data_IF_646763591310
#
_entry.id   IF_646763591310
#
_cell.length_a   1.000
_cell.length_b   1.000
_cell.length_c   1.000
_cell.angle_alpha   90.00
_cell.angle_beta   90.00
_cell.angle_gamma   90.00
#
_symmetry.space_group_name_H-M   'P 1'
#
loop_
_entity.id
_entity.type
_entity.pdbx_description
1 polymer ?
#
# COMPACT_ATOMS: atom_id res chain seq x y z
N UNK A 1 13.80 -14.61 -15.39
CA UNK A 1 13.78 -13.05 -14.60
C UNK A 1 13.01 -13.23 -13.29
N UNK A 2 13.67 -12.23 -12.27
CA UNK A 2 12.73 -12.44 -10.96
C UNK A 2 11.53 -11.25 -11.61
N UNK A 3 10.58 -11.39 -11.00
CA UNK A 3 9.20 -10.34 -11.89
C UNK A 3 9.31 -9.73 -10.95
N UNK A 4 8.85 -7.96 -11.48
CA UNK A 4 9.65 -6.68 -11.15
C UNK A 4 8.02 -6.75 -10.12
N UNK A 5 8.49 -5.45 -8.87
CA UNK A 5 7.50 -5.46 -7.58
C UNK A 5 7.28 -4.02 -8.39
N UNK A 6 5.72 -4.20 -8.29
CA UNK A 6 4.64 -2.95 -8.58
C UNK A 6 3.85 -2.68 -7.29
N UNK A 7 3.70 -1.05 -7.27
CA UNK A 7 3.11 -0.90 -5.88
C UNK A 7 1.88 -0.07 -7.04
N UNK A 8 0.33 -0.15 -7.04
CA UNK A 8 -0.37 0.23 -7.21
C UNK A 8 -1.11 1.51 -5.97
N UNK A 9 -0.73 2.46 -6.08
CA UNK A 9 -2.15 3.02 -4.78
C UNK A 9 -3.02 3.07 -5.25
N UNK A 10 -3.86 3.01 -4.12
CA UNK A 10 -5.39 2.81 -4.21
C UNK A 10 -5.89 4.24 -3.41
N UNK A 11 -5.39 4.52 -2.57
CA UNK A 11 -5.46 5.59 -1.19
C UNK A 11 -4.19 6.62 -1.30
N UNK A 12 -4.69 7.72 -1.57
CA UNK A 12 -3.73 9.25 -1.19
C UNK A 12 -4.59 10.21 -0.61
N UNK A 13 -4.23 10.60 0.78
CA UNK A 13 -3.96 11.68 1.73
C UNK A 13 -3.13 12.39 2.15
N UNK A 14 -3.60 13.59 2.84
CA UNK A 14 -2.51 14.24 3.48
C UNK A 14 -1.78 13.44 4.42
N UNK A 15 -1.83 12.49 5.24
CA UNK A 15 -0.86 11.70 6.07
C UNK A 15 -0.79 10.24 5.60
N UNK A 16 -1.77 9.66 4.93
CA UNK A 16 -1.86 8.58 4.43
C UNK A 16 -1.95 8.06 3.17
N UNK A 17 -1.49 6.78 2.67
CA UNK A 17 -1.28 6.17 1.32
C UNK A 17 -1.51 4.56 1.72
N UNK A 18 -2.17 4.35 0.73
CA UNK A 18 -2.65 2.69 0.70
C UNK A 18 -2.22 2.39 -0.85
N UNK A 19 -1.17 0.86 -0.71
CA UNK A 19 -0.69 0.17 -2.27
C UNK A 19 -0.90 -0.92 -2.09
N UNK A 20 -1.84 -1.70 -3.18
CA UNK A 20 -1.41 -3.00 -3.72
C UNK A 20 -0.30 -3.58 -4.13
N UNK A 21 -0.13 -4.85 -3.64
CA UNK A 21 1.42 -4.76 -3.37
C UNK A 21 1.41 -6.58 -4.69
N UNK A 22 2.54 -6.24 -5.81
CA UNK A 22 2.42 -6.99 -7.37
C UNK A 22 3.52 -7.45 -7.01
N UNK A 23 3.77 -8.64 -7.46
CA UNK A 23 5.49 -9.62 -8.52
C UNK A 23 4.43 -9.91 -9.38
N UNK A 24 5.05 -9.47 -10.73
CA UNK A 24 4.23 -9.96 -12.08
C UNK A 24 2.29 -9.73 -11.81
N UNK A 25 2.08 -10.83 -12.31
CA UNK A 25 0.07 -11.20 -12.03
C UNK A 25 0.16 -11.30 -11.20
N UNK A 26 0.71 -11.39 -9.68
CA UNK A 26 0.67 -12.06 -8.40
C UNK A 26 0.61 -10.53 -7.43
N UNK A 27 -0.69 -10.59 -6.82
CA UNK A 27 -0.91 -9.82 -5.61
C UNK A 27 0.16 -11.08 -4.64
N UNK A 28 0.83 -9.78 -3.78
CA UNK A 28 1.11 -10.18 -2.96
C UNK A 28 0.59 -9.99 -1.54
N UNK A 29 -0.01 -8.62 -1.55
CA UNK A 29 -0.71 -8.05 -0.45
C UNK A 29 -1.16 -6.52 -0.46
N UNK A 30 -1.46 -5.83 0.86
CA UNK A 30 -1.56 -4.31 0.62
C UNK A 30 -0.43 -3.96 1.86
N UNK A 31 -0.09 -2.92 1.57
CA UNK A 31 0.37 -1.99 2.55
C UNK A 31 -0.45 -0.59 2.85
N UNK A 32 -0.37 -0.22 3.81
CA UNK A 32 -1.06 0.68 4.60
C UNK A 32 -0.11 1.73 5.38
N UNK A 33 0.12 3.09 5.17
CA UNK A 33 1.27 3.93 5.29
C UNK A 33 0.60 5.39 5.48
N UNK A 34 1.16 5.70 7.35
CA UNK A 34 0.42 6.75 7.95
C UNK A 34 1.87 7.50 8.21
N UNK A 35 1.61 8.56 7.77
CA UNK A 35 2.63 10.02 7.94
C UNK A 35 2.80 10.36 9.48
N UNK A 36 3.65 10.30 10.55
CA UNK A 36 3.77 11.16 11.45
C UNK A 36 4.93 12.52 11.38
N UNK A 37 4.90 13.37 11.81
CA UNK A 37 5.98 14.14 12.04
C UNK A 37 7.64 13.55 11.80
N UNK A 38 7.63 12.89 12.46
CA UNK A 38 9.18 12.60 12.30
C UNK A 38 9.10 10.43 11.97
N UNK A 39 7.53 9.68 12.45
CA UNK A 39 7.49 8.28 12.91
C UNK A 39 6.59 8.30 11.43
N UNK A 40 7.14 6.75 10.92
CA UNK A 40 6.25 6.64 9.89
C UNK A 40 5.49 4.98 10.48
N UNK A 41 4.43 4.68 10.16
CA UNK A 41 3.59 3.45 10.54
C UNK A 41 2.94 3.11 9.30
N UNK A 42 3.83 1.71 9.19
CA UNK A 42 3.58 0.59 8.25
C UNK A 42 2.92 -0.39 8.33
N UNK A 43 1.42 -0.70 7.83
CA UNK A 43 1.20 -2.34 8.32
C UNK A 43 1.26 -2.54 6.97
N UNK A 44 1.80 -3.92 7.07
CA UNK A 44 1.77 -5.05 5.84
C UNK A 44 0.96 -6.01 6.13
N UNK A 45 0.02 -6.59 5.15
CA UNK A 45 -0.67 -7.90 5.17
C UNK A 45 -0.41 -8.48 3.55
N UNK A 46 0.11 -9.12 3.99
CA UNK A 46 0.65 -11.00 3.49
C UNK A 46 -0.42 -11.85 2.84
N UNK A 47 -1.03 -11.50 1.62
CA UNK A 47 -1.29 -13.32 1.24
C UNK A 47 -1.11 -14.23 0.85
N UNK A 48 0.39 -14.43 0.84
CA UNK A 48 0.96 -15.48 0.68
C UNK A 48 1.84 -15.40 1.51
N UNK A 49 3.02 -16.76 1.54
CA UNK A 49 4.01 -17.30 2.21
C UNK A 49 5.45 -16.48 1.90
N UNK A 50 5.95 -15.39 2.79
CA UNK A 50 7.42 -14.84 2.10
C UNK A 50 8.03 -15.81 3.41
N UNK A 51 9.40 -15.61 3.37
CA UNK A 51 10.36 -15.88 3.69
C UNK A 51 10.90 -14.19 4.44
N UNK A 52 11.31 -14.55 5.67
CA UNK A 52 12.24 -13.83 6.42
C UNK A 52 12.53 -12.26 5.55
N UNK A 53 13.50 -12.92 4.70
CA UNK A 53 14.42 -12.54 4.09
C UNK A 53 13.59 -11.21 2.59
N UNK A 54 12.59 -12.27 1.98
CA UNK A 54 11.73 -11.91 1.16
C UNK A 54 10.74 -10.67 1.96
N UNK A 55 10.30 -10.56 2.65
CA UNK A 55 9.94 -9.67 3.76
C UNK A 55 10.99 -8.49 3.40
N UNK A 56 12.04 -8.67 4.47
CA UNK A 56 12.82 -7.57 4.22
C UNK A 56 13.32 -6.75 2.88
N UNK A 57 13.82 -7.83 2.09
CA UNK A 57 13.28 -7.18 0.73
C UNK A 57 12.08 -6.12 0.55
N UNK A 58 11.41 -6.21 0.74
CA UNK A 58 10.06 -5.74 0.07
C UNK A 58 9.90 -4.64 0.82
N UNK A 59 9.98 -4.63 2.39
CA UNK A 59 10.14 -3.32 2.70
C UNK A 59 10.92 -2.35 2.56
N UNK A 60 12.54 -2.74 2.12
CA UNK A 60 13.52 -2.21 1.29
C UNK A 60 13.31 -1.03 0.28
N UNK A 61 12.18 -1.97 -0.53
CA UNK A 61 11.66 -1.71 -1.98
C UNK A 61 10.54 -0.74 -1.74
N UNK A 62 9.62 -1.10 -0.27
CA UNK A 62 8.80 0.16 -0.08
C UNK A 62 9.45 1.41 0.43
N UNK A 63 10.21 1.34 1.11
CA UNK A 63 11.20 2.44 2.14
C UNK A 63 11.45 3.34 0.79
N UNK A 64 12.26 2.51 -0.04
CA UNK A 64 12.87 3.50 -1.70
C UNK A 64 12.19 3.78 -2.17
N UNK A 65 11.11 3.58 -2.53
CA UNK A 65 9.62 3.91 -3.59
C UNK A 65 9.22 4.87 -3.26
N UNK A 66 8.53 4.52 -1.71
CA UNK A 66 7.45 5.69 -1.38
C UNK A 66 8.09 6.25 -0.27
N UNK A 67 8.35 6.13 0.79
CA UNK A 67 8.52 6.46 2.41
C UNK A 67 9.66 7.25 1.91
N UNK A 68 10.90 6.98 1.70
CA UNK A 68 11.80 8.23 1.45
C UNK A 68 11.28 8.98 0.46
N UNK A 69 10.37 9.13 -0.19
CA UNK A 69 9.98 9.97 -1.27
C UNK A 69 8.90 11.17 -0.66
N UNK A 70 8.43 10.77 0.29
CA UNK A 70 7.83 11.92 1.59
C UNK A 70 8.68 12.27 2.13
N UNK A 71 9.30 11.29 3.00
CA UNK A 71 10.25 11.69 4.59
C UNK A 71 11.31 11.19 4.27
N UNK A 72 12.52 11.83 3.98
CA UNK A 72 14.01 11.26 3.57
C UNK A 72 14.15 10.53 4.73
N UNK A 73 15.04 9.32 4.79
CA UNK A 73 15.57 8.62 6.13
C UNK A 73 16.66 9.60 6.98
N UNK A 74 17.21 10.54 6.72
CA UNK A 74 17.57 11.69 7.28
C UNK A 74 16.79 12.41 8.12
N UNK A 75 15.78 12.45 8.16
CA UNK A 75 14.61 13.29 9.10
C UNK A 75 13.82 12.68 9.73
N UNK A 76 13.93 11.21 9.12
CA UNK A 76 12.82 10.27 9.62
C UNK A 76 13.71 10.14 11.29
N UNK A 77 12.73 9.49 12.33
CA UNK A 77 13.01 9.21 14.03
C UNK A 77 12.69 7.67 13.20
N UNK A 78 11.58 7.33 13.08
CA UNK A 78 11.56 5.90 13.32
C UNK A 78 10.92 5.49 12.28
N UNK A 79 10.78 4.18 11.68
CA UNK A 79 9.64 3.36 10.74
C UNK A 79 9.01 2.83 11.49
N UNK A 80 7.91 2.30 11.98
CA UNK A 80 7.40 1.34 12.71
C UNK A 80 6.70 0.30 11.43
N UNK A 81 7.11 -1.02 11.55
CA UNK A 81 6.38 -2.12 10.43
C UNK A 81 5.64 -3.09 11.25
N UNK A 82 4.67 -3.42 11.13
CA UNK A 82 3.98 -4.70 11.40
C UNK A 82 3.63 -5.53 10.51
N UNK A 83 3.89 -6.78 10.15
CA UNK A 83 3.35 -7.28 9.07
C UNK A 83 2.17 -8.78 9.72
N UNK A 84 1.49 -8.69 8.99
CA UNK A 84 0.09 -9.80 9.11
C UNK A 84 0.47 -10.67 8.09
N UNK A 85 -0.28 -11.89 8.23
CA UNK A 85 -0.58 -12.61 7.34
C UNK A 85 -1.91 -12.94 7.16
N UNK A 86 -2.92 -13.40 6.09
CA UNK A 86 -4.48 -12.82 6.00
C UNK A 86 -4.79 -13.18 4.48
N UNK A 87 -5.98 -13.72 4.27
CA UNK A 87 -6.46 -14.00 3.41
C UNK A 87 -7.95 -13.20 3.06
N UNK A 88 -8.32 -12.37 1.95
CA UNK A 88 -9.32 -11.76 1.48
C UNK A 88 -10.46 -12.59 1.57
N UNK A 89 -11.53 -12.03 2.75
CA UNK A 89 -12.65 -13.15 2.64
C UNK A 89 -14.10 -12.76 1.69
N UNK A 90 -14.23 -11.62 2.13
CA UNK A 90 -15.11 -10.75 1.48
C UNK A 90 -14.57 -9.30 0.97
N UNK A 91 -15.56 -8.47 0.47
CA UNK A 91 -15.21 -7.27 -0.06
C UNK A 91 -16.19 -6.11 -0.32
N UNK A 92 -16.87 -5.46 0.43
CA UNK A 92 -17.83 -4.56 0.48
C UNK A 92 -17.74 -3.08 -0.21
N UNK A 93 -18.34 -2.55 -1.33
CA UNK A 93 -18.44 -1.19 -1.58
C UNK A 93 -19.90 -0.46 -1.24
N UNK A 94 -19.55 0.58 -1.01
CA UNK A 94 -20.85 1.61 -0.46
C UNK A 94 -20.60 2.41 -0.86
N UNK A 95 -21.53 3.04 -2.33
CA UNK A 95 -21.44 4.09 -3.07
C UNK A 95 -22.65 4.89 -2.52
N UNK A 96 -22.46 6.45 -2.05
CA UNK A 96 -23.57 7.11 -1.64
C UNK A 96 -25.22 6.48 -2.76
N UNK A 97 -26.52 6.31 -2.85
CA UNK A 97 -27.20 6.17 -3.55
C UNK A 97 -27.44 7.98 -4.26
N UNK A 98 -27.32 8.05 -5.57
CA UNK A 98 -27.82 9.39 -6.13
C UNK A 98 -26.69 9.69 -7.30
N UNK A 99 -25.84 8.60 -7.68
CA UNK A 99 -24.42 9.37 -8.47
C UNK A 99 -24.95 8.42 -10.13
N UNK A 100 -26.08 7.70 -9.81
CA UNK A 100 -26.41 7.00 -11.07
C UNK A 100 -27.72 8.38 -12.70
N UNK A 101 -28.04 9.36 -11.90
CA UNK A 101 -29.08 9.87 -12.32
C UNK A 101 -28.29 11.55 -12.95
N UNK A 102 -26.45 10.99 -13.38
CA UNK A 102 -26.28 12.29 -14.88
C UNK A 102 -26.21 11.47 -15.89
N UNK A 103 -27.27 11.57 -16.65
CA UNK A 103 -27.40 11.21 -17.63
C UNK A 103 -26.41 11.92 -18.44
N UNK A 104 -25.60 11.73 -19.19
CA UNK A 104 -24.96 12.36 -20.45
C UNK A 104 -25.61 13.11 -21.30
N UNK A 105 -26.75 13.97 -20.99
CA UNK A 105 -27.00 14.43 -22.46
C UNK A 105 -25.61 14.70 -23.40
N UNK A 106 -25.70 14.03 -24.77
CA UNK A 106 -24.72 14.23 -25.53
C UNK A 106 -25.03 15.66 -25.87
N UNK A 107 -24.03 16.35 -26.30
CA UNK A 107 -23.97 17.07 -27.52
C UNK A 107 -22.37 17.02 -28.26
#
# INVERSE_FOLDING_TARGET
>A
MADELKLSRIVRTVSSEIYVIWQGEKRLGQVHIHYAHYTIYLTLFLEVDLSLSQEEQLLAEIDDQVVSSYLPSFEREEMLVTVFRGEEISSFSYAPSGLDEFDIDEE
#
